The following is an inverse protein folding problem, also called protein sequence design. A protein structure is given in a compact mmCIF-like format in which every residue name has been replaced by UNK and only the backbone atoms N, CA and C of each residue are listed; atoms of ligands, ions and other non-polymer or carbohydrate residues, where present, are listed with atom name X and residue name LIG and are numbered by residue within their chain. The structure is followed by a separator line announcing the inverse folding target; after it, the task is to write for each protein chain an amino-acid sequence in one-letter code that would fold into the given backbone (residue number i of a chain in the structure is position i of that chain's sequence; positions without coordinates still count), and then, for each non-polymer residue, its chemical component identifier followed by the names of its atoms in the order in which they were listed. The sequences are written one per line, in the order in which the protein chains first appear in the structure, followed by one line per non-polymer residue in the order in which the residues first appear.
data_IF_993376590600
#
_entry.id   IF_993376590600
#
_cell.length_a   1.000
_cell.length_b   1.000
_cell.length_c   1.000
_cell.angle_alpha   90.00
_cell.angle_beta   90.00
_cell.angle_gamma   90.00
#
_symmetry.space_group_name_H-M   'P 1'
#
loop_
_entity.id
_entity.type
_entity.pdbx_description
1 polymer ?
#
# COMPACT_ATOMS: atom_id res chain seq x y z
N UNK A 1 -3.19 11.28 -7.02
CA UNK A 1 -1.91 10.65 -7.62
C UNK A 1 -2.10 9.31 -7.00
N UNK A 2 -2.18 7.99 -7.94
CA UNK A 2 -1.81 6.87 -7.32
C UNK A 2 -0.82 6.48 -6.99
N UNK A 3 -1.11 5.46 -6.08
CA UNK A 3 0.50 5.25 -5.56
C UNK A 3 -0.34 3.41 -5.25
N UNK A 4 0.81 2.63 -5.83
CA UNK A 4 0.49 1.02 -5.74
C UNK A 4 1.78 0.72 -4.96
N UNK A 5 1.26 0.40 -3.79
CA UNK A 5 2.26 -0.21 -2.38
C UNK A 5 2.22 -1.69 -2.31
N UNK A 6 3.21 -2.53 -2.22
CA UNK A 6 3.49 -3.59 -2.28
C UNK A 6 3.99 -4.02 -0.45
N UNK A 7 3.83 -4.80 0.08
CA UNK A 7 4.29 -5.64 1.12
C UNK A 7 4.28 -6.89 1.14
N UNK A 8 5.67 -7.27 1.47
CA UNK A 8 5.87 -8.59 1.95
C UNK A 8 6.41 -8.38 2.96
N UNK A 9 6.66 -10.18 3.68
CA UNK A 9 6.77 -10.58 4.90
C UNK A 9 7.48 -12.15 4.60
N UNK A 10 8.36 -12.16 6.36
CA UNK A 10 8.32 -13.69 6.13
C UNK A 10 7.37 -14.69 6.60
N UNK A 11 7.47 -15.69 6.71
CA UNK A 11 6.50 -16.95 7.36
C UNK A 11 6.43 -16.66 9.10
N UNK A 12 7.65 -16.45 9.41
CA UNK A 12 8.37 -16.08 10.76
C UNK A 12 7.19 -15.16 11.38
N UNK A 13 6.84 -14.21 10.30
CA UNK A 13 5.58 -12.50 11.08
C UNK A 13 4.63 -12.93 10.53
N UNK A 14 4.49 -13.57 9.83
CA UNK A 14 2.97 -13.90 8.78
C UNK A 14 1.58 -14.06 10.39
N UNK A 15 0.92 -12.93 9.94
CA UNK A 15 -0.22 -12.95 10.67
C UNK A 15 -0.72 -14.52 11.45
N UNK A 16 -1.13 -15.26 9.73
CA UNK A 16 -1.21 -17.26 9.56
C UNK A 16 -0.26 -18.02 10.53
N UNK A 17 0.82 -17.32 11.04
CA UNK A 17 1.80 -17.94 11.80
C UNK A 17 2.25 -17.51 13.44
N UNK A 18 2.30 -16.25 13.49
CA UNK A 18 2.51 -15.70 14.37
C UNK A 18 1.71 -14.68 15.49
N UNK A 19 1.72 -15.33 16.95
CA UNK A 19 0.43 -14.88 17.41
C UNK A 19 0.33 -13.40 17.71
N UNK A 20 1.56 -12.57 18.10
CA UNK A 20 1.60 -11.21 18.23
C UNK A 20 1.34 -10.63 16.78
N UNK A 21 1.28 -10.56 15.82
CA UNK A 21 1.13 -10.43 14.56
C UNK A 21 0.08 -10.49 14.60
N UNK A 22 -0.99 -11.58 14.52
CA UNK A 22 -2.36 -11.96 14.60
C UNK A 22 -3.05 -11.25 15.35
N UNK A 23 -2.82 -11.00 16.26
CA UNK A 23 -3.13 -10.12 17.87
C UNK A 23 -3.41 -8.48 17.25
N UNK A 24 -2.20 -8.51 16.47
CA UNK A 24 -2.40 -6.86 16.41
C UNK A 24 -2.55 -6.49 14.71
N UNK A 25 -3.29 -7.67 14.31
CA UNK A 25 -4.15 -7.56 12.68
C UNK A 25 -5.52 -7.58 13.30
N UNK A 26 -5.81 -8.31 14.26
CA UNK A 26 -6.88 -8.59 14.73
C UNK A 26 -7.64 -7.00 15.16
N UNK A 27 -6.84 -6.44 15.90
CA UNK A 27 -6.91 -4.97 16.59
C UNK A 27 -7.11 -4.10 15.35
N UNK A 28 -5.96 -3.60 14.37
CA UNK A 28 -5.67 -2.57 13.85
C UNK A 28 -6.76 -2.73 12.39
N UNK A 29 -6.80 -4.13 11.81
CA UNK A 29 -7.35 -4.35 10.55
C UNK A 29 -8.70 -3.65 10.64
N UNK A 30 -9.74 -3.43 11.45
CA UNK A 30 -10.87 -3.10 10.96
C UNK A 30 -10.89 -1.62 11.19
N UNK A 31 -9.97 -1.37 11.33
CA UNK A 31 -10.01 0.22 11.63
C UNK A 31 -9.11 1.17 10.60
N UNK A 32 -8.36 0.20 9.60
CA UNK A 32 -7.93 0.59 8.31
C UNK A 32 -8.77 1.40 7.27
N UNK A 33 -9.63 1.21 7.40
CA UNK A 33 -10.66 2.20 6.33
C UNK A 33 -11.25 3.65 7.37
N UNK A 34 -10.55 4.16 8.48
CA UNK A 34 -11.05 4.96 9.13
C UNK A 34 -9.85 5.69 8.98
N UNK A 35 -8.86 4.85 9.57
CA UNK A 35 -6.82 5.79 9.41
C UNK A 35 -6.97 6.29 8.11
N UNK A 36 -7.44 5.34 6.86
CA UNK A 36 -6.90 6.21 5.37
C UNK A 36 -7.62 7.81 5.52
N UNK A 37 -9.05 7.08 5.81
CA UNK A 37 -10.16 8.74 6.13
C UNK A 37 -8.94 9.39 6.45
N UNK A 38 -8.77 9.36 7.76
CA UNK A 38 -8.14 10.22 8.90
C UNK A 38 -7.30 11.24 7.77
N UNK A 39 -6.32 10.25 7.46
CA UNK A 39 -5.21 10.96 6.86
C UNK A 39 -5.06 11.12 4.89
N UNK A 40 -6.36 11.43 4.85
CA UNK A 40 -6.93 11.89 3.42
C UNK A 40 -6.62 10.85 2.38
N UNK A 41 -6.41 9.38 2.28
CA UNK A 41 -5.87 8.36 1.54
C UNK A 41 -7.17 7.70 1.34
N UNK A 42 -7.76 7.69 -0.15
CA UNK A 42 -8.57 6.78 -0.79
C UNK A 42 -7.89 5.15 -0.86
N UNK A 43 -8.55 4.31 -0.41
CA UNK A 43 -8.45 2.81 -0.54
C UNK A 43 -9.29 2.22 -2.26
N UNK A 44 -8.30 2.85 -3.45
CA UNK A 44 -8.74 2.35 -4.79
C UNK A 44 -9.21 0.67 -4.96
N UNK A 45 -8.25 -0.19 -4.08
CA UNK A 45 -8.62 -1.35 -4.51
C UNK A 45 -7.65 -1.90 -3.15
N UNK A 46 -7.97 -3.43 -2.77
CA UNK A 46 -7.20 -4.21 -1.98
C UNK A 46 -7.41 -3.80 -0.12
N UNK A 47 -6.57 -3.92 0.04
CA UNK A 47 -5.94 -5.07 0.38
C UNK A 47 -6.05 -6.29 -0.35
N UNK A 48 -5.40 -6.69 -1.00
CA UNK A 48 -4.78 -8.09 -1.88
C UNK A 48 -4.47 -8.82 -0.88
N UNK A 49 -4.00 -9.94 -0.39
CA UNK A 49 -3.06 -10.94 0.66
C UNK A 49 -2.82 -12.25 -0.28
N UNK A 50 -1.97 -12.83 -0.67
CA UNK A 50 -1.49 -13.54 -0.73
C UNK A 50 -0.88 -15.00 -0.14
N UNK A 51 -1.10 -16.19 -0.43
CA UNK A 51 0.11 -17.45 0.15
C UNK A 51 1.12 -17.11 0.13
N UNK A 52 1.94 -16.03 -0.75
CA UNK A 52 3.30 -15.92 -1.16
C UNK A 52 3.86 -14.76 0.28
N UNK A 53 3.15 -14.71 0.84
CA UNK A 53 3.51 -13.50 1.83
C UNK A 53 3.83 -12.62 1.31
N UNK A 54 3.02 -11.81 -0.03
CA UNK A 54 2.65 -10.60 -0.31
C UNK A 54 1.24 -9.99 -0.23
N UNK A 55 1.20 -8.37 -0.18
CA UNK A 55 -0.06 -8.21 -0.21
C UNK A 55 0.02 -6.70 -1.57
N UNK A 56 -1.04 -6.48 -1.70
CA UNK A 56 -1.36 -5.39 -2.23
C UNK A 56 -2.20 -4.34 -2.46
N UNK A 57 -1.76 -2.93 -2.14
CA UNK A 57 -2.95 -1.90 -1.90
C UNK A 57 -2.59 -0.97 -2.83
N UNK A 58 -3.78 -0.47 -4.20
CA UNK A 58 -4.31 0.63 -4.39
C UNK A 58 -4.70 1.57 -3.69
N UNK A 59 -4.10 3.11 -3.77
CA UNK A 59 -3.98 3.71 -2.68
C UNK A 59 -4.28 5.31 -3.76
N UNK A 60 -4.81 5.94 -3.64
CA UNK A 60 -4.77 7.77 -4.08
C UNK A 60 -4.73 8.51 -2.91
N UNK A 61 -4.07 9.66 -3.38
CA UNK A 61 -3.72 10.72 -2.48
C UNK A 61 -3.35 11.81 -3.01
N UNK A 62 -3.15 13.11 -2.25
CA UNK A 62 -2.55 14.05 -2.42
C UNK A 62 -1.08 14.37 -2.84
N UNK A 63 -0.59 13.45 -1.29
CA UNK A 63 0.76 13.30 -1.64
C UNK A 63 1.51 12.22 -0.82
N UNK A 64 2.65 11.63 -0.92
CA UNK A 64 3.53 10.53 -0.25
C UNK A 64 3.56 10.53 1.09
N UNK A 65 3.53 11.99 1.67
CA UNK A 65 3.73 12.26 2.97
C UNK A 65 1.99 11.80 3.58
N UNK A 66 1.10 11.79 3.27
CA UNK A 66 -0.26 11.46 3.61
C UNK A 66 -0.08 9.85 3.45
N UNK A 67 0.29 9.18 1.97
CA UNK A 67 0.60 7.45 2.41
C UNK A 67 1.59 7.11 3.30
N UNK A 68 2.44 7.75 3.51
CA UNK A 68 3.19 7.13 4.58
C UNK A 68 2.86 7.67 5.90
N UNK A 69 2.41 8.63 6.40
CA UNK A 69 1.30 8.74 7.77
C UNK A 69 -0.19 7.51 7.86
N UNK A 70 -0.73 6.96 6.55
CA UNK A 70 -1.43 6.38 6.98
C UNK A 70 -1.09 4.76 6.96
N UNK A 71 0.36 4.59 6.51
CA UNK A 71 0.80 3.69 6.53
C UNK A 71 1.35 3.42 7.65
N UNK A 72 2.10 4.08 8.65
CA UNK A 72 2.77 3.97 10.08
C UNK A 72 1.40 4.12 11.11
N UNK A 73 0.02 4.58 11.19
CA UNK A 73 -0.65 4.45 11.56
C UNK A 73 -1.60 3.07 11.55
N UNK A 74 -1.34 2.75 10.43
CA UNK A 74 -1.75 1.35 10.15
C UNK A 74 -0.95 -0.05 10.45
N UNK A 75 0.08 0.38 11.29
CA UNK A 75 1.38 -0.44 11.68
C UNK A 75 2.06 -1.78 10.72
N UNK A 76 1.22 -1.55 9.15
CA UNK A 76 2.01 -2.47 8.37
C UNK A 76 3.15 -2.98 7.92
N UNK A 77 4.23 -1.57 8.14
CA UNK A 77 5.84 -1.84 8.21
C UNK A 77 6.02 -2.41 9.68
N UNK A 78 5.47 -2.54 10.55
CA UNK A 78 5.93 -3.14 11.90
C UNK A 78 6.60 -4.86 11.42
N UNK A 79 5.55 -5.22 10.33
CA UNK A 79 5.71 -6.47 10.05
C UNK A 79 6.20 -6.54 8.49
N UNK A 80 6.13 -5.86 7.53
CA UNK A 80 6.19 -5.76 6.44
C UNK A 80 7.11 -5.09 5.96
N UNK A 81 7.93 -5.55 4.94
CA UNK A 81 8.66 -4.88 3.68
C UNK A 81 7.97 -3.73 2.83
N UNK A 82 7.21 -2.87 2.91
CA UNK A 82 6.93 -2.00 1.93
C UNK A 82 7.73 -1.16 0.92
N UNK A 83 6.55 -1.41 -0.22
CA UNK A 83 7.57 -0.71 -1.71
C UNK A 83 5.92 -0.16 -1.84
N UNK A 84 6.64 1.79 -1.92
CA UNK A 84 5.35 2.70 -2.77
C UNK A 84 5.86 3.10 -3.75
N UNK A 85 5.01 3.25 -4.83
CA UNK A 85 5.23 3.52 -5.52
C UNK A 85 4.63 4.27 -6.13
N UNK A 86 5.06 5.69 -6.44
CA UNK A 86 4.18 6.79 -7.06
C UNK A 86 3.55 6.02 -8.39
N UNK A 87 2.30 6.40 -9.21
CA UNK A 87 1.99 5.71 -10.47
C UNK A 87 0.77 6.12 -11.01
N UNK A 88 0.74 5.75 -12.44
CA UNK A 88 0.00 6.70 -12.98
C UNK A 88 -1.13 5.66 -13.92
N UNK A 89 -2.39 5.81 -14.19
CA UNK A 89 -3.03 5.22 -15.06
C UNK A 89 -2.48 5.20 -16.29
N UNK A 90 -2.24 3.58 -17.33
CA UNK A 90 -1.63 3.57 -18.38
C UNK A 90 -1.60 4.51 -19.70
N UNK A 91 -3.52 4.86 -19.92
CA UNK A 91 -3.45 5.97 -20.81
C UNK A 91 -2.67 7.49 -20.57
N UNK A 92 -2.31 7.91 -19.17
CA UNK A 92 -2.00 9.16 -18.83
C UNK A 92 -0.38 9.01 -19.23
N UNK A 93 0.41 7.77 -18.89
CA UNK A 93 1.54 7.37 -19.10
C UNK A 93 1.88 7.56 -20.64
N UNK A 94 0.64 6.73 -21.58
CA UNK A 94 0.85 7.19 -23.10
C UNK A 94 0.77 8.51 -23.89
N UNK A 95 -0.37 9.01 -23.49
CA UNK A 95 0.10 10.85 -23.51
C UNK A 95 1.38 11.45 -23.23
N UNK A 96 2.03 10.85 -22.44
CA UNK A 96 3.15 11.59 -21.69
C UNK A 96 4.42 10.81 -23.00
N UNK A 97 3.94 9.47 -23.34
CA UNK A 97 5.14 8.90 -24.35
C UNK A 97 4.98 9.92 -25.84
N UNK A 98 3.75 9.68 -26.05
CA UNK A 98 3.29 10.89 -26.97
C UNK A 98 4.32 12.00 -27.07
N UNK A 99 4.29 13.00 -26.29
CA UNK A 99 4.82 14.36 -25.85
C UNK A 99 6.18 14.10 -25.90
N UNK A 100 6.95 12.81 -25.28
CA UNK A 100 8.37 13.18 -25.38
C UNK A 100 8.99 13.10 -26.09
N UNK A 101 10.34 13.64 -26.22
CA UNK A 101 11.31 13.21 -27.23
C UNK A 101 12.49 11.92 -26.67
N UNK A 102 12.85 11.14 -27.41
CA UNK A 102 13.23 10.09 -27.51
C UNK A 102 14.74 10.12 -27.43
N UNK A 103 15.53 9.86 -26.74
CA UNK A 103 17.31 10.27 -26.43
C UNK A 103 17.78 9.05 -27.51
N UNK A 104 17.57 8.30 -27.96
CA UNK A 104 17.16 7.21 -29.02
C UNK A 104 16.96 6.56 -30.03
#
# INVERSE_FOLDING_TARGET
MHYVVLGNHSAEVCPMSNATTKALMLEVGPQIPKIAEKHNVTIVAGPFVSREHTAVIILEAGSGEDIDAFLLESRLPQWNRLHIMPSQLMQEGMKEVGESVTLF
#
